data_IF_750859101845
#
_entry.id   IF_750859101845
#
_cell.length_a   1.000
_cell.length_b   1.000
_cell.length_c   1.000
_cell.angle_alpha   90.00
_cell.angle_beta   90.00
_cell.angle_gamma   90.00
#
_symmetry.space_group_name_H-M   'P 1'
#
loop_
_entity.id
_entity.type
_entity.pdbx_description
1 polymer ?
#
# COMPACT_ATOMS: atom_id res chain seq x y z
N UNK A 1 -26.30 8.72 27.12
CA UNK A 1 -25.71 8.79 25.23
C UNK A 1 -24.83 8.17 25.42
N UNK A 2 -24.33 6.73 25.16
CA UNK A 2 -22.61 5.83 25.01
C UNK A 2 -22.30 6.57 23.68
N UNK A 3 -20.71 7.57 24.13
CA UNK A 3 -19.94 7.57 23.14
C UNK A 3 -19.85 6.10 22.85
N UNK A 4 -19.97 6.88 20.96
CA UNK A 4 -19.38 6.25 20.11
C UNK A 4 -18.02 5.45 20.19
N UNK A 5 -17.42 4.24 19.93
CA UNK A 5 -16.28 3.51 19.90
C UNK A 5 -15.31 4.19 19.43
N UNK A 6 -14.25 4.24 19.90
CA UNK A 6 -12.95 5.63 19.32
C UNK A 6 -12.72 4.33 17.71
N UNK A 7 -12.35 5.22 16.70
CA UNK A 7 -11.83 4.49 15.45
C UNK A 7 -9.99 4.65 16.06
N UNK A 8 -9.85 3.28 15.64
CA UNK A 8 -8.67 3.09 16.09
C UNK A 8 -8.16 3.05 14.86
N UNK A 9 -6.57 4.23 15.24
CA UNK A 9 -5.44 4.85 13.82
C UNK A 9 -4.50 3.91 13.86
N UNK A 10 -3.94 3.36 13.09
CA UNK A 10 -2.42 2.82 12.84
C UNK A 10 -1.57 3.85 12.15
N UNK A 11 -0.50 3.89 12.22
CA UNK A 11 0.72 4.42 11.08
C UNK A 11 1.38 3.51 11.09
N UNK A 12 1.75 3.87 9.70
CA UNK A 12 2.76 3.48 9.08
C UNK A 12 4.30 4.10 8.40
N UNK A 13 5.44 3.63 8.52
CA UNK A 13 6.21 4.31 7.74
C UNK A 13 7.07 3.32 7.07
N UNK A 14 8.12 3.71 6.35
CA UNK A 14 9.10 3.33 5.54
C UNK A 14 10.34 3.93 5.72
N UNK A 15 11.02 3.34 4.98
CA UNK A 15 12.18 4.10 4.59
C UNK A 15 13.51 2.38 4.30
N UNK A 16 13.57 3.35 2.64
CA UNK A 16 14.24 2.33 2.03
C UNK A 16 16.14 2.50 2.44
N UNK A 17 16.81 1.70 2.60
CA UNK A 17 18.00 1.74 2.58
C UNK A 17 19.19 2.88 1.73
N UNK A 18 18.36 2.92 0.45
CA UNK A 18 18.62 3.76 -0.62
C UNK A 18 18.08 4.88 -0.65
N UNK A 19 17.75 5.41 0.30
CA UNK A 19 17.01 6.91 0.41
C UNK A 19 18.12 7.10 0.91
N UNK A 20 18.85 8.50 0.78
CA UNK A 20 19.77 9.59 1.23
C UNK A 20 19.48 9.76 2.48
N UNK A 21 20.98 9.73 3.49
CA UNK A 21 20.61 10.56 4.95
C UNK A 21 20.73 11.81 4.63
N UNK A 22 20.22 12.62 3.66
CA UNK A 22 19.76 14.02 3.69
C UNK A 22 18.98 14.37 3.33
N UNK A 23 17.53 13.71 3.72
CA UNK A 23 16.22 14.55 3.57
C UNK A 23 15.67 14.26 5.52
N UNK A 24 16.00 15.06 6.02
CA UNK A 24 15.16 14.97 6.98
C UNK A 24 13.72 14.72 7.22
N UNK A 25 12.98 15.38 6.53
CA UNK A 25 11.53 14.62 6.36
C UNK A 25 11.33 13.30 6.03
N UNK A 26 12.16 12.62 5.61
CA UNK A 26 11.96 11.27 5.04
C UNK A 26 12.22 10.20 6.08
N UNK A 27 13.00 10.70 7.26
CA UNK A 27 13.40 9.58 8.66
C UNK A 27 12.06 9.24 8.97
N UNK A 28 11.57 7.99 9.46
CA UNK A 28 11.21 7.56 10.38
C UNK A 28 10.21 8.18 11.19
N UNK A 29 10.81 9.17 12.02
CA UNK A 29 10.13 9.81 13.03
C UNK A 29 9.62 11.02 12.55
N UNK A 30 9.41 11.67 11.34
CA UNK A 30 9.25 12.99 11.12
C UNK A 30 7.67 11.95 9.86
N UNK A 31 7.78 11.26 9.21
CA UNK A 31 6.28 10.55 9.32
C UNK A 31 5.32 10.02 9.89
N UNK A 32 6.24 9.33 11.23
CA UNK A 32 5.32 9.39 12.64
C UNK A 32 4.35 10.63 13.00
N UNK A 33 5.12 10.95 13.13
CA UNK A 33 4.97 12.61 13.80
C UNK A 33 4.18 13.39 13.02
N UNK A 34 3.99 13.72 11.98
CA UNK A 34 3.02 14.07 10.77
C UNK A 34 2.02 13.13 10.57
N UNK A 35 1.72 11.98 10.93
CA UNK A 35 0.94 10.99 10.41
C UNK A 35 -0.06 11.42 12.19
N UNK A 36 0.82 11.55 13.11
CA UNK A 36 0.22 11.10 14.44
C UNK A 36 -0.72 12.96 14.77
N UNK A 37 0.01 14.03 13.96
CA UNK A 37 -0.44 14.90 14.37
C UNK A 37 -2.20 14.66 13.57
N UNK A 38 -1.95 14.37 12.44
CA UNK A 38 -3.15 14.12 11.41
C UNK A 38 -4.03 13.71 12.05
N UNK A 39 -3.82 12.47 12.84
CA UNK A 39 -4.76 11.86 13.61
C UNK A 39 -5.02 12.73 14.82
N UNK A 40 -4.75 13.56 15.65
CA UNK A 40 -4.75 14.31 16.35
C UNK A 40 -6.24 15.31 15.90
N UNK A 41 -5.37 15.86 14.80
CA UNK A 41 -6.48 16.47 14.26
C UNK A 41 -8.13 16.44 13.81
N UNK A 42 -8.03 14.78 13.64
CA UNK A 42 -9.46 14.09 13.10
C UNK A 42 -9.93 13.60 14.77
N UNK A 43 -9.14 14.01 16.37
CA UNK A 43 -10.16 13.68 17.04
C UNK A 43 -11.55 14.28 17.18
N UNK A 44 -11.80 14.94 17.23
CA UNK A 44 -13.22 15.78 17.06
C UNK A 44 -14.21 14.28 16.11
N UNK A 45 -13.44 14.03 15.25
CA UNK A 45 -14.53 12.71 14.20
C UNK A 45 -14.73 10.96 15.22
N UNK A 46 -13.32 11.44 16.24
CA UNK A 46 -13.29 10.12 17.40
C UNK A 46 -11.85 9.46 16.95
N UNK A 47 -11.29 9.89 15.90
CA UNK A 47 -10.10 9.34 15.68
C UNK A 47 -9.06 8.85 17.09
N UNK A 48 -8.30 7.73 16.87
CA UNK A 48 -7.37 7.05 18.52
C UNK A 48 -6.31 6.89 17.51
N UNK A 49 -5.31 7.32 18.25
CA UNK A 49 -4.35 6.50 17.58
C UNK A 49 -3.54 5.67 18.60
N UNK A 50 -3.26 4.04 17.87
CA UNK A 50 -2.92 3.04 18.35
C UNK A 50 -1.40 2.93 19.08
N UNK A 51 -1.31 2.64 20.06
CA UNK A 51 0.35 2.65 20.66
C UNK A 51 1.23 1.78 20.45
N UNK A 52 0.78 0.79 19.07
CA UNK A 52 1.90 -0.13 18.25
C UNK A 52 2.38 0.62 17.42
N UNK A 53 3.53 0.33 17.10
CA UNK A 53 4.84 0.79 16.00
C UNK A 53 4.81 -0.11 15.31
N UNK A 54 4.43 0.63 13.93
CA UNK A 54 4.56 -0.23 12.63
C UNK A 54 5.71 0.15 11.78
N UNK A 55 7.09 0.43 11.44
CA UNK A 55 8.16 0.94 11.06
C UNK A 55 8.90 -0.45 10.34
N UNK A 56 9.12 0.26 8.96
CA UNK A 56 9.76 -0.56 8.39
C UNK A 56 10.96 0.18 8.03
N UNK A 57 12.50 0.16 8.80
CA UNK A 57 13.54 0.49 8.30
C UNK A 57 14.58 -0.44 7.30
N UNK A 58 14.97 0.38 6.13
CA UNK A 58 15.90 -0.73 5.67
C UNK A 58 15.27 -1.44 4.23
N UNK A 59 13.70 -1.25 4.26
CA UNK A 59 12.96 -2.04 3.38
C UNK A 59 12.21 -1.50 2.04
N UNK A 60 12.76 -2.01 0.91
CA UNK A 60 11.88 -1.43 -0.52
C UNK A 60 10.08 -1.58 -0.31
N UNK A 61 9.87 -0.72 -0.89
CA UNK A 61 8.22 -0.29 -1.45
C UNK A 61 8.24 -0.99 -2.65
N UNK A 62 8.65 -2.10 -2.82
CA UNK A 62 8.67 -2.77 -4.08
C UNK A 62 8.51 -4.40 -3.62
N UNK A 63 8.69 -4.17 -2.22
CA UNK A 63 8.11 -5.93 -1.72
C UNK A 63 6.85 -5.23 -0.90
N UNK A 64 6.40 -6.75 -0.86
CA UNK A 64 5.32 -6.97 0.57
C UNK A 64 5.49 -7.25 1.44
N UNK A 65 6.59 -8.61 1.62
CA UNK A 65 7.54 -8.85 2.53
C UNK A 65 8.37 -8.13 3.33
N UNK A 66 8.02 -7.58 4.39
CA UNK A 66 8.04 -6.76 5.05
C UNK A 66 7.67 -6.63 6.58
N UNK A 67 8.61 -7.25 7.75
CA UNK A 67 7.58 -7.72 9.27
C UNK A 67 6.85 -6.44 9.59
N UNK A 68 7.13 -5.25 9.53
CA UNK A 68 6.00 -4.35 10.19
C UNK A 68 4.46 -3.82 9.42
N UNK A 69 4.70 -4.37 8.06
CA UNK A 69 3.56 -4.56 7.10
C UNK A 69 3.05 -5.42 7.78
N UNK A 70 3.75 -6.60 7.60
CA UNK A 70 2.85 -8.28 8.30
C UNK A 70 2.54 -8.02 9.09
N UNK A 71 2.72 -7.56 9.89
CA UNK A 71 2.16 -7.31 11.66
C UNK A 71 0.59 -6.40 11.10
N UNK A 72 1.04 -5.09 10.75
CA UNK A 72 0.01 -4.52 10.11
C UNK A 72 -1.25 -5.28 10.09
N UNK A 73 -1.26 -5.80 8.47
CA UNK A 73 -1.92 -6.85 7.88
C UNK A 73 -2.51 -7.83 9.08
N UNK A 74 -1.81 -8.63 10.00
CA UNK A 74 -2.54 -8.96 10.60
C UNK A 74 -3.51 -8.63 11.60
N UNK A 75 -3.30 -7.71 12.03
CA UNK A 75 -3.87 -6.78 12.74
C UNK A 75 -5.67 -6.51 12.20
N UNK A 76 -4.94 -5.92 11.47
CA UNK A 76 -6.35 -5.52 9.98
C UNK A 76 -7.03 -6.68 10.27
N UNK A 77 -6.43 -7.64 9.72
CA UNK A 77 -7.41 -9.17 9.49
C UNK A 77 -8.20 -9.59 11.20
N UNK A 78 -7.34 -9.15 12.31
CA UNK A 78 -7.91 -9.78 13.75
C UNK A 78 -8.61 -8.16 13.70
N UNK A 79 -9.54 -7.81 12.53
CA UNK A 79 -10.49 -6.45 13.51
C UNK A 79 -9.81 -5.22 14.72
N UNK A 80 -8.29 -5.30 14.88
CA UNK A 80 -7.68 -4.48 15.49
C UNK A 80 -7.32 -3.12 14.94
N UNK A 81 -7.71 -2.63 13.73
CA UNK A 81 -7.36 -1.77 13.15
C UNK A 81 -8.36 -1.18 11.97
N UNK A 82 -8.61 0.13 12.35
CA UNK A 82 -10.03 0.65 11.62
C UNK A 82 -9.14 1.72 10.48
N UNK A 83 -8.31 2.30 10.56
CA UNK A 83 -7.71 3.20 9.44
C UNK A 83 -6.35 2.83 9.59
N UNK A 84 -5.65 3.03 8.52
CA UNK A 84 -4.35 3.21 8.42
C UNK A 84 -3.82 4.22 7.93
N UNK A 85 -2.43 4.72 8.49
CA UNK A 85 -2.14 6.09 8.25
C UNK A 85 -1.18 6.37 7.65
N UNK A 86 -0.72 6.90 6.77
CA UNK A 86 1.07 7.22 5.70
C UNK A 86 1.04 8.03 6.01
N UNK A 87 2.20 8.46 5.64
CA UNK A 87 2.65 10.15 5.12
C UNK A 87 2.22 10.41 3.64
N UNK A 88 3.00 8.89 2.91
CA UNK A 88 2.70 8.90 1.30
C UNK A 88 2.15 8.05 1.13
N UNK A 89 1.86 7.86 -0.34
CA UNK A 89 1.17 6.33 -0.82
C UNK A 89 2.51 5.29 -0.90
N UNK A 90 3.17 5.66 -1.59
CA UNK A 90 4.52 4.98 -1.63
C UNK A 90 5.11 4.55 -0.39
N UNK A 91 5.28 5.10 0.31
CA UNK A 91 5.57 4.53 1.80
C UNK A 91 4.95 3.30 2.09
N UNK A 92 3.73 3.02 1.55
CA UNK A 92 3.23 1.91 1.84
C UNK A 92 3.75 0.57 0.74
N UNK A 93 3.75 1.32 -0.45
CA UNK A 93 3.91 0.70 -1.75
C UNK A 93 4.34 1.38 -2.73
N UNK A 94 5.03 1.04 -4.06
CA UNK A 94 5.26 1.88 -5.10
C UNK A 94 4.66 0.80 -6.24
N UNK A 95 4.48 -0.49 -5.83
CA UNK A 95 3.68 -1.43 -6.81
C UNK A 95 1.90 -0.74 -6.74
N UNK A 96 0.91 -0.67 -7.72
CA UNK A 96 -0.23 -0.37 -7.84
C UNK A 96 -1.11 -2.02 -7.81
N UNK A 97 -0.28 -3.09 -8.15
CA UNK A 97 -1.12 -4.37 -7.98
C UNK A 97 -1.23 -4.39 -6.50
N UNK A 98 0.41 -4.14 -5.19
CA UNK A 98 0.10 -4.55 -4.42
C UNK A 98 -0.65 -3.43 -3.50
N UNK A 99 -0.98 -2.76 -3.83
CA UNK A 99 -1.58 -1.29 -3.39
C UNK A 99 -3.32 -1.90 -3.41
N UNK A 100 -3.57 -2.33 -4.32
CA UNK A 100 -4.75 -2.85 -4.62
C UNK A 100 -5.12 -4.75 -3.90
N UNK A 101 -4.16 -5.14 -3.46
CA UNK A 101 -3.86 -6.32 -2.61
C UNK A 101 -4.59 -5.72 -1.14
N UNK A 102 -3.63 -4.80 -0.97
CA UNK A 102 -3.65 -3.93 0.88
C UNK A 102 -5.22 -3.41 0.60
N UNK A 103 -5.58 -2.82 -0.54
CA UNK A 103 -7.35 -2.79 -0.27
C UNK A 103 -8.08 -3.26 -0.39
N UNK A 104 -7.48 -4.31 -1.14
CA UNK A 104 -8.72 -5.57 -1.41
C UNK A 104 -9.12 -6.35 0.39
N UNK A 105 -7.79 -6.41 1.21
CA UNK A 105 -7.83 -6.34 2.59
C UNK A 105 -8.47 -5.94 3.72
N UNK A 106 -8.50 -4.29 2.89
CA UNK A 106 -9.18 -3.45 3.98
C UNK A 106 -10.67 -3.52 3.91
N UNK A 107 -11.30 -3.24 2.62
CA UNK A 107 -12.49 -3.60 2.37
C UNK A 107 -13.24 -4.60 2.85
N UNK A 108 -12.52 -5.88 2.47
CA UNK A 108 -13.38 -7.28 3.19
C UNK A 108 -13.36 -6.73 4.93
N UNK A 109 -12.36 -6.29 6.03
CA UNK A 109 -12.48 -6.03 7.50
C UNK A 109 -13.18 -4.31 7.74
N UNK A 110 -13.61 -3.49 6.66
CA UNK A 110 -14.24 -2.36 6.91
C UNK A 110 -13.29 -1.79 7.34
N UNK A 111 -11.35 -1.79 7.14
CA UNK A 111 -10.77 -1.08 7.03
C UNK A 111 -10.46 0.54 6.17
N UNK A 112 -10.29 1.24 7.05
CA UNK A 112 -9.97 2.68 5.78
C UNK A 112 -8.24 2.64 5.21
N UNK A 113 -8.11 3.90 4.75
CA UNK A 113 -6.80 4.16 4.55
C UNK A 113 -6.68 5.31 3.90
N UNK A 114 -5.51 6.09 4.77
CA UNK A 114 -5.76 7.55 4.60
C UNK A 114 -4.47 8.29 4.21
N UNK A 115 -3.68 8.71 3.21
CA UNK A 115 -2.47 9.15 3.16
C UNK A 115 -2.54 10.73 3.37
N UNK A 116 -1.42 11.55 4.54
CA UNK A 116 -1.44 12.51 4.71
C UNK A 116 -0.91 13.87 3.45
N UNK A 117 0.07 13.11 3.18
CA UNK A 117 0.26 14.43 2.01
C UNK A 117 0.10 14.55 0.57
N UNK A 118 -0.96 13.88 0.18
CA UNK A 118 -2.04 13.29 -0.90
C UNK A 118 -3.08 13.45 -1.00
N UNK A 119 -3.71 14.60 0.12
CA UNK A 119 -5.27 14.38 -0.29
C UNK A 119 -5.84 12.84 -0.17
N UNK A 120 -5.47 11.39 -0.22
CA UNK A 120 -6.26 10.36 -0.19
C UNK A 120 -6.67 10.12 1.14
N UNK A 121 -8.26 9.88 1.27
CA UNK A 121 -8.70 9.38 2.49
C UNK A 121 -9.85 8.93 2.06
N UNK A 122 -9.55 7.55 1.83
CA UNK A 122 -11.15 6.55 1.68
C UNK A 122 -12.38 6.58 2.49
N UNK A 123 -11.60 7.45 3.55
CA UNK A 123 -13.48 7.41 4.29
C UNK A 123 -14.45 8.16 3.84
N UNK A 124 -13.82 9.16 2.97
CA UNK A 124 -14.51 9.91 2.23
C UNK A 124 -15.08 9.18 0.80
N UNK A 125 -16.45 10.03 0.45
CA UNK A 125 -17.23 8.84 -1.16
C UNK A 125 -16.35 9.33 -1.96
N UNK A 126 -15.56 10.66 -1.84
CA UNK A 126 -14.43 10.91 -2.93
C UNK A 126 -13.16 10.67 -3.00
N UNK A 127 -12.88 9.98 -1.90
CA UNK A 127 -11.54 9.72 -1.53
C UNK A 127 -11.90 7.99 -2.24
N UNK A 128 -12.41 7.58 -1.82
CA UNK A 128 -12.94 6.06 -2.74
C UNK A 128 -13.31 5.95 -4.11
N UNK A 129 -13.97 7.23 -4.95
CA UNK A 129 -13.73 7.04 -6.47
C UNK A 129 -12.04 7.26 -6.48
N UNK A 130 -11.88 8.28 -6.16
CA UNK A 130 -10.31 8.18 -6.64
C UNK A 130 -9.58 7.17 -6.19
N UNK A 131 -9.92 6.42 -5.33
CA UNK A 131 -9.21 4.87 -5.29
C UNK A 131 -9.68 4.07 -6.25
N UNK A 132 -10.83 3.72 -6.24
CA UNK A 132 -11.32 3.05 -7.96
C UNK A 132 -10.96 3.58 -9.36
N UNK A 133 -10.83 4.38 -9.51
CA UNK A 133 -10.01 4.90 -10.30
C UNK A 133 -8.53 4.31 -10.61
N UNK A 134 -7.94 4.98 -9.47
CA UNK A 134 -6.22 4.45 -9.59
C UNK A 134 -6.59 2.49 -9.40
N UNK A 135 -7.30 1.82 -9.16
CA UNK A 135 -7.18 -0.01 -9.03
C UNK A 135 -7.75 0.04 -10.54
N UNK A 136 -8.49 0.58 -11.25
CA UNK A 136 -8.92 0.72 -12.97
C UNK A 136 -7.63 0.54 -13.52
N UNK A 137 -6.97 1.85 -13.22
CA UNK A 137 -5.53 1.80 -14.22
C UNK A 137 -4.87 0.64 -13.79
N UNK A 138 -4.42 0.48 -12.74
CA UNK A 138 -3.71 -0.61 -12.37
C UNK A 138 -4.28 -2.14 -12.67
N UNK A 139 -5.48 -2.29 -13.28
CA UNK A 139 -5.78 -3.19 -14.05
C UNK A 139 -5.64 -3.23 -15.51
N UNK A 140 -6.02 -2.48 -15.64
CA UNK A 140 -5.71 -1.81 -17.08
C UNK A 140 -4.06 -1.92 -17.79
N UNK A 141 -3.25 -1.73 -16.66
CA UNK A 141 -1.85 -1.85 -17.41
C UNK A 141 -1.08 -2.95 -16.95
N UNK A 142 -2.18 -4.05 -16.28
CA UNK A 142 -1.73 -5.35 -16.35
C UNK A 142 -2.15 -5.64 -17.58
N UNK A 143 -3.42 -5.35 -18.00
CA UNK A 143 -4.15 -5.74 -19.03
C UNK A 143 -2.84 -5.82 -20.29
N UNK A 144 -2.57 -4.49 -20.01
CA UNK A 144 -1.52 -4.00 -21.63
C UNK A 144 -0.71 -4.78 -21.51
N UNK A 145 0.11 -4.77 -20.65
CA UNK A 145 1.77 -5.15 -19.84
C UNK A 145 1.41 -7.15 -20.33
N UNK A 146 0.16 -7.65 -20.06
CA UNK A 146 0.31 -9.26 -20.18
C UNK A 146 -0.17 -9.14 -21.69
N UNK A 147 -0.25 -8.30 -22.93
CA UNK A 147 -0.86 -8.76 -23.99
C UNK A 147 0.91 -8.22 -25.03
N UNK A 148 1.23 -7.38 -24.49
CA UNK A 148 2.85 -7.11 -24.67
C UNK A 148 3.77 -8.08 -24.62
N UNK A 149 3.69 -8.72 -23.70
CA UNK A 149 4.57 -9.92 -23.07
C UNK A 149 4.02 -11.25 -24.10
N UNK A 150 3.06 -11.43 -24.31
CA UNK A 150 2.06 -12.38 -25.47
C UNK A 150 2.75 -12.22 -26.30
N UNK A 151 2.42 -11.15 -27.29
CA UNK A 151 2.75 -10.49 -28.05
C UNK A 151 4.48 -10.48 -28.57
N UNK A 152 4.91 -10.41 -27.93
CA UNK A 152 6.42 -10.75 -27.74
C UNK A 152 6.64 -11.78 -27.74
N UNK A 153 6.62 -12.66 -26.92
CA UNK A 153 7.02 -14.10 -27.15
C UNK A 153 5.91 -14.48 -28.87
N UNK A 154 4.85 -14.38 -29.10
CA UNK A 154 4.50 -15.03 -30.12
C UNK A 154 5.21 -14.43 -31.39
N UNK A 155 6.04 -12.88 -31.66
CA UNK A 155 6.85 -12.83 -32.35
C UNK A 155 8.22 -13.25 -32.44
N UNK A 156 8.59 -13.84 -31.14
CA UNK A 156 10.31 -14.54 -31.17
C UNK A 156 9.83 -15.98 -31.67
N UNK A 157 8.79 -16.60 -30.89
CA UNK A 157 8.29 -17.76 -31.29
C UNK A 157 8.05 -18.05 -32.74
N UNK A 158 7.78 -17.29 -33.74
CA UNK A 158 7.40 -17.07 -35.22
C UNK A 158 9.11 -16.50 -35.36
N UNK A 159 10.01 -16.11 -35.27
CA UNK A 159 11.32 -15.96 -35.69
C UNK A 159 12.31 -17.06 -34.83
N UNK A 160 11.82 -18.31 -34.44
CA UNK A 160 12.59 -19.50 -33.78
C UNK A 160 13.72 -19.16 -32.59
N UNK A 161 12.82 -18.18 -31.77
CA UNK A 161 13.93 -18.03 -30.95
C UNK A 161 12.84 -18.77 -29.69
N UNK A 162 14.05 -19.74 -28.92
CA UNK A 162 13.62 -19.89 -27.90
C UNK A 162 13.61 -18.88 -26.29
N UNK A 163 12.34 -18.62 -25.50
CA UNK A 163 11.82 -17.56 -24.77
C UNK A 163 11.26 -18.25 -23.46
N UNK A 164 12.33 -19.41 -23.21
CA UNK A 164 11.93 -20.22 -21.76
C UNK A 164 11.28 -21.23 -22.20
N UNK A 165 11.27 -22.28 -20.74
CA UNK A 165 10.79 -23.15 -20.60
C UNK A 165 11.32 -24.37 -21.04
N UNK A 166 11.09 -25.70 -20.72
CA UNK A 166 11.48 -26.79 -21.10
C UNK A 166 11.99 -26.94 -22.13
N UNK A 167 13.44 -26.85 -22.96
CA UNK A 167 13.81 -27.69 -24.45
C UNK A 167 12.76 -28.76 -24.32
N UNK A 168 11.80 -28.58 -25.73
CA UNK A 168 11.17 -29.80 -25.95
C UNK A 168 12.39 -30.73 -26.96
N UNK A 169 13.14 -31.85 -26.56
CA UNK A 169 13.70 -32.73 -27.45
C UNK A 169 12.91 -33.07 -28.26
N UNK A 170 13.12 -32.68 -29.64
CA UNK A 170 12.21 -33.73 -30.61
C UNK A 170 13.47 -34.68 -30.97
N UNK A 171 13.12 -35.88 -30.71
CA UNK A 171 13.89 -37.10 -31.36
C UNK A 171 12.91 -37.27 -32.36
#
# INVERSE_FOLDING_TARGET
MTKPAPIRCAIYTRKSSEEGLDQAFNSLDAQREACAAYVQSQAGEGWSLLPQIYDDGGWSGGTMDRPALNRLMADVAAGRVDIIVVYKIDRLTRSLGDFSRIVEVLDAKGASFVSVTQAFNTTTSMGRLTLNVLLSFAQFEREVTGERIRDKIAASKAKGLWMGGQCATWL
#
